data_IF_793058308210
#
_entry.id   IF_793058308210
#
_cell.length_a   1.000
_cell.length_b   1.000
_cell.length_c   1.000
_cell.angle_alpha   90.00
_cell.angle_beta   90.00
_cell.angle_gamma   90.00
#
_symmetry.space_group_name_H-M   'P 1'
#
loop_
_entity.id
_entity.type
_entity.pdbx_description
1 polymer ?
#
# COMPACT_ATOMS: atom_id res chain seq x y z
N UNK A 1 23.10 0.03 -7.07
CA UNK A 1 21.56 0.27 -6.92
C UNK A 1 20.59 -0.48 -6.34
N UNK A 2 21.30 -1.84 -6.31
CA UNK A 2 20.21 -3.02 -5.27
C UNK A 2 19.90 -2.29 -3.62
N UNK A 3 20.99 -2.24 -3.07
CA UNK A 3 21.19 -1.62 -1.50
C UNK A 3 20.40 -0.53 -1.48
N UNK A 4 20.55 0.63 -2.61
CA UNK A 4 19.88 2.17 -2.76
C UNK A 4 17.83 1.48 -2.20
N UNK A 5 17.92 0.91 -3.67
CA UNK A 5 16.59 0.50 -3.64
C UNK A 5 15.71 -0.47 -2.79
N UNK A 6 16.50 -1.37 -1.71
CA UNK A 6 16.57 -2.17 -0.99
C UNK A 6 16.26 -0.95 0.45
N UNK A 7 16.46 -0.11 0.63
CA UNK A 7 16.51 0.95 1.60
C UNK A 7 15.06 1.61 1.36
N UNK A 8 15.09 1.78 -0.02
CA UNK A 8 13.59 2.65 -0.05
C UNK A 8 12.21 1.10 0.09
N UNK A 9 12.27 0.49 -0.40
CA UNK A 9 11.51 -0.53 -0.06
C UNK A 9 11.04 -0.59 1.52
N UNK A 10 12.26 -1.15 1.96
CA UNK A 10 11.89 -1.12 3.48
C UNK A 10 11.58 0.42 4.19
N UNK A 11 11.91 1.50 3.79
CA UNK A 11 11.18 2.79 4.60
C UNK A 11 9.85 2.91 3.88
N UNK A 12 9.83 2.38 2.21
CA UNK A 12 8.05 2.62 2.18
C UNK A 12 6.82 1.54 3.31
N UNK A 13 7.74 0.57 3.43
CA UNK A 13 6.93 -0.68 4.43
C UNK A 13 6.97 -0.02 5.82
N UNK A 14 7.87 0.44 6.46
CA UNK A 14 8.16 0.84 7.37
C UNK A 14 7.38 2.41 7.93
N UNK A 15 7.13 3.57 6.71
CA UNK A 15 5.95 4.36 6.80
C UNK A 15 4.83 4.03 6.72
N UNK A 16 4.19 2.88 5.96
CA UNK A 16 2.54 2.29 5.74
C UNK A 16 2.82 1.90 7.60
N UNK A 17 3.30 0.94 7.86
CA UNK A 17 3.44 0.20 9.37
C UNK A 17 3.30 1.37 10.28
N UNK A 18 3.50 2.58 10.34
CA UNK A 18 3.25 3.29 11.15
C UNK A 18 2.19 4.51 10.96
N UNK A 19 1.61 3.82 9.75
CA UNK A 19 0.10 4.93 9.52
C UNK A 19 -0.74 4.07 9.63
N UNK A 20 -0.89 2.40 9.84
CA UNK A 20 -1.57 1.40 10.42
C UNK A 20 -1.29 1.59 11.79
N UNK A 21 -0.22 1.91 12.22
CA UNK A 21 -0.42 1.87 14.02
C UNK A 21 -0.66 2.84 14.35
N UNK A 22 -0.50 4.31 13.64
CA UNK A 22 -1.35 5.48 13.88
C UNK A 22 -2.56 5.41 14.08
N UNK A 23 -3.17 4.97 12.91
CA UNK A 23 -4.98 4.81 12.73
C UNK A 23 -5.08 4.06 14.16
N UNK A 24 -4.73 3.18 14.19
CA UNK A 24 -5.18 2.20 15.56
C UNK A 24 -5.38 2.46 16.80
N UNK A 25 -4.10 3.29 17.13
CA UNK A 25 -4.10 4.54 18.23
C UNK A 25 -5.46 4.84 18.12
N UNK A 26 -5.36 5.81 17.18
CA UNK A 26 -6.49 6.46 17.14
C UNK A 26 -8.26 5.89 17.00
N UNK A 27 -8.05 4.59 16.23
CA UNK A 27 -9.47 3.63 16.67
C UNK A 27 -9.73 3.68 18.42
N UNK A 28 -8.36 2.93 18.67
CA UNK A 28 -8.51 3.16 20.75
C UNK A 28 -8.39 4.42 21.09
N UNK A 29 -8.21 6.11 20.88
CA UNK A 29 -8.58 6.95 21.83
C UNK A 29 -10.14 7.51 21.33
N UNK A 30 -10.38 7.68 20.22
CA UNK A 30 -11.48 8.20 19.93
C UNK A 30 -12.90 7.23 19.99
N UNK A 31 -12.55 5.78 20.51
CA UNK A 31 -13.72 5.21 20.83
C UNK A 31 -14.79 4.80 19.89
N UNK A 32 -14.93 5.64 18.74
CA UNK A 32 -16.13 5.97 18.16
C UNK A 32 -15.86 4.59 16.45
N UNK A 33 -16.53 3.64 16.25
CA UNK A 33 -16.87 2.97 15.67
C UNK A 33 -16.80 3.29 14.28
N UNK A 34 -17.96 4.43 13.66
CA UNK A 34 -18.18 5.57 12.95
C UNK A 34 -16.79 6.17 12.40
N UNK A 35 -15.93 6.59 13.36
CA UNK A 35 -15.14 7.00 12.99
C UNK A 35 -13.39 6.33 12.45
N UNK A 36 -13.55 5.07 13.60
CA UNK A 36 -12.92 4.27 12.84
C UNK A 36 -13.51 3.67 11.72
N UNK A 37 -14.24 3.18 11.14
CA UNK A 37 -14.24 2.59 9.70
C UNK A 37 -14.03 3.57 8.59
N UNK A 38 -14.45 5.07 9.04
CA UNK A 38 -14.09 6.04 7.77
C UNK A 38 -12.50 6.15 7.46
N UNK A 39 -11.52 5.87 8.66
CA UNK A 39 -10.36 6.16 9.09
C UNK A 39 -9.82 4.80 8.19
N UNK A 40 -10.38 3.35 7.96
CA UNK A 40 -10.34 2.10 7.68
C UNK A 40 -10.57 2.41 6.50
N UNK A 41 -11.46 2.66 5.53
CA UNK A 41 -11.81 3.15 4.33
C UNK A 41 -10.61 3.83 3.87
N UNK A 42 -9.86 5.04 4.36
CA UNK A 42 -9.25 6.07 3.78
C UNK A 42 -7.82 5.35 4.13
N UNK A 43 -7.37 4.29 4.69
CA UNK A 43 -6.04 3.31 5.38
C UNK A 43 -6.40 1.98 3.81
N UNK A 44 -7.26 1.54 3.61
CA UNK A 44 -7.68 0.82 2.89
C UNK A 44 -7.20 1.07 1.27
N UNK A 45 -7.02 2.50 0.92
CA UNK A 45 -6.32 2.56 -0.05
C UNK A 45 -4.40 2.86 -0.37
N UNK A 46 -3.96 3.32 1.13
CA UNK A 46 -2.50 3.31 1.17
C UNK A 46 -1.91 1.93 1.29
N UNK A 47 -2.49 0.98 1.60
CA UNK A 47 -1.76 -0.91 1.49
C UNK A 47 -1.50 -0.74 -0.01
N UNK A 48 -2.45 -0.84 -0.83
CA UNK A 48 -2.41 -1.16 -2.42
C UNK A 48 -1.58 0.24 -3.12
N UNK A 49 -1.28 1.41 -3.03
CA UNK A 49 -0.32 2.09 -2.92
C UNK A 49 1.00 2.24 -2.16
N UNK A 50 0.91 1.92 -1.77
CA UNK A 50 2.46 1.50 -1.17
C UNK A 50 2.50 0.02 -1.75
N UNK A 51 1.83 -0.85 -2.00
CA UNK A 51 2.48 -2.30 -2.78
C UNK A 51 2.89 -2.07 -4.24
N UNK A 52 2.03 -0.85 -4.73
CA UNK A 52 2.56 -0.46 -6.27
C UNK A 52 4.00 -0.11 -5.89
N UNK A 53 4.47 1.21 -5.10
CA UNK A 53 5.49 1.47 -4.61
C UNK A 53 7.10 1.16 -4.92
N UNK A 54 6.69 -0.15 -3.85
CA UNK A 54 7.93 -1.05 -2.94
C UNK A 54 7.83 -2.06 -4.15
N UNK A 55 6.73 -2.30 -4.95
CA UNK A 55 6.75 -3.37 -6.20
C UNK A 55 7.41 -2.52 -7.42
N UNK A 56 7.40 -1.66 -7.58
CA UNK A 56 7.71 -0.64 -9.09
C UNK A 56 9.66 -0.74 -8.42
N UNK A 57 9.67 -0.90 -7.11
CA UNK A 57 11.15 -0.43 -6.56
C UNK A 57 12.10 -1.76 -6.78
N UNK A 58 11.18 -2.40 -6.21
CA UNK A 58 11.83 -4.26 -6.48
C UNK A 58 11.72 -4.65 -7.97
N UNK A 59 11.12 -4.36 -9.01
CA UNK A 59 10.58 -4.57 -10.42
C UNK A 59 11.95 -3.61 -11.07
N UNK A 60 12.44 -2.32 -10.88
CA UNK A 60 13.38 -1.81 -11.31
C UNK A 60 14.82 -2.21 -10.81
N UNK A 61 14.95 -2.62 -9.81
CA UNK A 61 15.80 -3.20 -9.30
C UNK A 61 16.24 -4.92 -10.27
N UNK A 62 15.48 -5.62 -10.35
CA UNK A 62 15.35 -6.73 -11.10
C UNK A 62 15.61 -6.48 -12.74
N UNK A 63 14.60 -5.27 -13.12
CA UNK A 63 13.93 -5.26 -14.56
C UNK A 63 14.95 -5.19 -15.53
N UNK A 64 16.14 -6.16 -15.51
CA UNK A 64 16.14 -6.96 -17.19
C UNK A 64 14.80 -7.65 -17.22
N UNK A 65 13.95 -8.21 -16.23
CA UNK A 65 12.95 -9.40 -16.59
C UNK A 65 11.81 -8.43 -16.34
N UNK A 66 11.34 -7.88 -16.48
CA UNK A 66 9.47 -7.41 -15.89
C UNK A 66 8.86 -7.27 -17.20
N UNK A 67 8.21 -8.38 -17.22
CA UNK A 67 7.10 -8.46 -18.77
C UNK A 67 5.62 -7.16 -17.82
N UNK A 68 5.84 -6.20 -19.32
CA UNK A 68 4.72 -5.46 -19.33
C UNK A 68 2.98 -6.27 -18.75
N UNK A 69 2.76 -7.35 -18.76
CA UNK A 69 1.60 -8.31 -18.62
C UNK A 69 1.48 -8.24 -16.89
N UNK A 70 2.62 -8.39 -16.01
CA UNK A 70 2.74 -8.53 -14.68
C UNK A 70 2.71 -7.14 -13.92
N UNK A 71 2.79 -6.42 -14.36
CA UNK A 71 2.15 -4.62 -14.05
C UNK A 71 0.77 -4.19 -14.41
N UNK A 72 0.23 -4.86 -15.52
CA UNK A 72 -1.24 -4.55 -16.07
C UNK A 72 -2.28 -5.60 -15.14
N UNK A 73 -1.34 -6.60 -14.42
CA UNK A 73 -2.29 -7.44 -13.59
C UNK A 73 -1.80 -7.18 -11.91
N UNK A 74 -1.51 -6.33 -11.72
CA UNK A 74 -1.08 -5.29 -10.22
C UNK A 74 -2.24 -4.15 -10.37
N UNK A 75 -1.85 -3.71 -11.78
CA UNK A 75 -2.96 -2.56 -12.02
C UNK A 75 -4.52 -3.03 -11.60
N UNK A 76 -4.71 -4.45 -12.05
CA UNK A 76 -6.33 -4.52 -12.58
C UNK A 76 -6.61 -5.00 -10.74
N UNK A 77 -6.31 -5.82 -10.35
CA UNK A 77 -6.14 -5.85 -8.89
C UNK A 77 -6.39 -4.57 -8.18
N UNK A 78 -6.09 -3.27 -8.20
CA UNK A 78 -6.00 -1.85 -7.33
C UNK A 78 -7.80 -1.60 -8.06
N UNK A 79 -7.95 -1.49 -9.11
CA UNK A 79 -9.11 -1.29 -9.61
C UNK A 79 -10.13 -2.21 -9.19
N UNK A 80 -9.72 -3.42 -9.19
CA UNK A 80 -11.39 -4.56 -8.56
C UNK A 80 -11.09 -4.14 -6.65
N UNK A 81 -9.71 -3.74 -6.20
CA UNK A 81 -10.01 -3.28 -4.87
C UNK A 81 -11.18 -2.01 -4.82
N UNK A 82 -10.81 -1.47 -5.62
CA UNK A 82 -11.70 0.37 -5.77
C UNK A 82 -12.89 0.20 -6.24
N UNK A 83 -13.49 -0.63 -7.19
CA UNK A 83 -14.62 -0.93 -7.61
C UNK A 83 -15.65 -1.83 -6.76
N UNK A 84 -14.73 -2.77 -6.00
CA UNK A 84 -15.64 -3.57 -4.52
C UNK A 84 -15.66 -2.52 -3.25
N UNK A 85 -14.87 -1.82 -3.01
CA UNK A 85 -14.57 -0.77 -2.03
C UNK A 85 -15.83 0.08 -1.90
N UNK A 86 -16.54 0.25 -3.17
CA UNK A 86 -17.52 1.16 -3.77
C UNK A 86 -18.72 0.75 -3.42
N UNK A 87 -19.38 0.94 -2.27
CA UNK A 87 -21.33 0.93 -2.19
C UNK A 87 -22.04 1.75 -3.45
#
# INVERSE_FOLDING_TARGET
MESRNLVGMSALRIISGVLEISAALLFLRLKKVEIALQLNAALGLVGPIIFILVSGLGLVTVATKVSPFKVALVALGVVFIVLGSKN
#
